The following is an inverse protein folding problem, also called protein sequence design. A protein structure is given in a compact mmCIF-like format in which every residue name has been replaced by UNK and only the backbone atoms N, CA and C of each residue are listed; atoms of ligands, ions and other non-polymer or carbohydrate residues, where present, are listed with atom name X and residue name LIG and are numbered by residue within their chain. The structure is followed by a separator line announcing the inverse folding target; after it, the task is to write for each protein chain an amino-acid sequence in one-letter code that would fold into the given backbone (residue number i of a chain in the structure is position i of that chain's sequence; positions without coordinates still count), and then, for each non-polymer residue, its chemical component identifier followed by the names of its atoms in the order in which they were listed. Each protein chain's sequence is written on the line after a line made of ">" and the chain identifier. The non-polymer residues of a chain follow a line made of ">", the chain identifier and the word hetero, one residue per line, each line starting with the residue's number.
data_IF_203760888737
#
_entry.id   IF_203760888737
#
_cell.length_a   1.000
_cell.length_b   1.000
_cell.length_c   1.000
_cell.angle_alpha   90.00
_cell.angle_beta   90.00
_cell.angle_gamma   90.00
#
_symmetry.space_group_name_H-M   'P 1'
#
loop_
_entity.id
_entity.type
_entity.pdbx_description
1 polymer ?
#
# COMPACT_ATOMS: atom_id res chain seq x y z
N UNK A 1 18.18 67.96 -12.09
CA UNK A 1 19.47 68.92 -10.84
C UNK A 1 20.29 67.28 -9.56
N UNK A 2 21.19 67.80 -9.85
CA UNK A 2 21.95 66.58 -9.30
C UNK A 2 22.06 66.21 -7.86
N UNK A 3 22.22 65.28 -7.09
CA UNK A 3 23.07 64.49 -6.10
C UNK A 3 22.52 63.25 -5.71
N UNK A 4 23.04 62.22 -5.73
CA UNK A 4 24.66 61.51 -5.23
C UNK A 4 24.95 61.54 -4.14
N UNK A 5 24.64 60.84 -3.37
CA UNK A 5 25.89 60.29 -2.54
C UNK A 5 25.77 58.55 -1.99
N UNK A 6 26.86 57.65 -2.54
CA UNK A 6 27.09 56.45 -1.92
C UNK A 6 27.53 56.59 -0.71
N UNK A 7 27.34 55.27 0.24
CA UNK A 7 28.58 55.17 1.07
C UNK A 7 27.86 53.35 1.25
N UNK A 8 29.44 52.91 1.38
CA UNK A 8 29.66 51.11 1.55
C UNK A 8 30.31 50.67 3.26
N UNK A 9 29.95 49.72 3.37
CA UNK A 9 30.84 49.14 4.28
C UNK A 9 30.16 47.76 4.30
N UNK A 10 30.49 47.39 4.23
CA UNK A 10 31.33 46.20 4.91
C UNK A 10 31.28 45.33 6.20
N UNK A 11 30.05 44.21 6.22
CA UNK A 11 29.87 43.18 7.46
C UNK A 11 30.04 41.66 7.50
N UNK A 12 31.33 41.47 7.22
CA UNK A 12 31.66 39.60 7.24
C UNK A 12 31.26 39.28 8.50
N UNK A 13 29.51 38.86 8.83
CA UNK A 13 29.40 38.15 9.75
C UNK A 13 29.22 36.74 9.46
N UNK A 14 30.68 35.85 9.72
CA UNK A 14 31.00 34.52 10.19
C UNK A 14 29.95 33.73 10.97
N UNK A 15 28.85 33.16 9.98
CA UNK A 15 28.26 32.14 10.96
C UNK A 15 29.04 30.75 10.91
N UNK A 16 29.63 30.81 12.47
CA UNK A 16 29.98 29.66 13.19
C UNK A 16 29.59 28.41 13.23
N UNK A 17 29.83 27.48 12.01
CA UNK A 17 29.11 26.20 12.14
C UNK A 17 29.88 25.19 13.17
N UNK A 18 28.74 25.61 14.64
CA UNK A 18 28.84 24.45 15.20
C UNK A 18 28.81 23.49 14.20
N UNK A 19 29.52 22.34 14.73
CA UNK A 19 29.64 20.97 14.67
C UNK A 19 29.02 19.94 16.00
N UNK A 20 28.16 19.15 15.60
CA UNK A 20 27.84 18.80 16.28
C UNK A 20 28.42 16.99 16.38
N UNK A 21 30.00 16.56 17.22
CA UNK A 21 30.58 15.55 16.99
C UNK A 21 29.63 14.43 18.27
N UNK A 22 29.00 13.57 17.63
CA UNK A 22 29.00 12.76 17.97
C UNK A 22 28.45 11.03 17.24
N UNK A 23 29.60 10.14 16.85
CA UNK A 23 29.50 9.08 16.03
C UNK A 23 29.23 8.56 17.40
N UNK A 24 28.01 7.66 17.31
CA UNK A 24 28.22 6.09 18.19
C UNK A 24 26.79 6.26 18.64
N UNK A 25 25.23 5.43 17.95
CA UNK A 25 24.90 4.54 18.28
C UNK A 25 24.63 3.14 17.60
N UNK A 26 24.28 2.21 18.36
CA UNK A 26 24.76 0.77 17.26
C UNK A 26 23.18 0.26 16.56
N UNK A 27 23.28 0.48 15.40
CA UNK A 27 22.40 -0.21 14.67
C UNK A 27 22.44 -2.04 14.68
N UNK A 28 22.31 -2.73 15.57
CA UNK A 28 22.34 -3.89 15.77
C UNK A 28 21.58 -4.84 16.70
N UNK A 29 20.30 -5.84 16.40
CA UNK A 29 20.07 -6.69 17.22
C UNK A 29 18.47 -6.74 17.48
N UNK A 30 17.75 -7.36 16.21
CA UNK A 30 16.35 -7.88 16.85
C UNK A 30 16.79 -9.04 16.10
N UNK A 31 17.60 -10.30 16.24
CA UNK A 31 17.53 -11.50 16.48
C UNK A 31 17.44 -12.65 18.06
N UNK A 32 16.74 -13.12 18.08
CA UNK A 32 16.57 -14.68 19.25
C UNK A 32 16.19 -14.25 20.27
N UNK A 33 14.84 -14.20 20.47
CA UNK A 33 14.79 -14.97 22.12
C UNK A 33 13.78 -15.66 21.80
N UNK A 34 13.47 -17.30 21.64
CA UNK A 34 13.09 -18.04 21.80
C UNK A 34 13.99 -19.46 21.83
N UNK A 35 14.41 -19.85 22.91
CA UNK A 35 15.19 -21.23 23.29
C UNK A 35 15.59 -21.00 24.90
N UNK A 36 14.52 -21.50 25.95
CA UNK A 36 14.98 -22.59 26.77
C UNK A 36 14.29 -22.97 27.86
N UNK A 37 13.67 -24.35 27.80
CA UNK A 37 13.18 -24.72 28.99
C UNK A 37 13.46 -26.30 28.61
N UNK A 38 13.54 -27.25 29.68
CA UNK A 38 14.95 -27.93 30.37
C UNK A 38 14.44 -29.54 29.32
N UNK A 39 15.62 -29.98 29.56
CA UNK A 39 15.09 -31.61 28.92
C UNK A 39 14.64 -32.22 30.25
N UNK A 40 13.68 -33.09 29.95
CA UNK A 40 13.45 -33.78 31.19
C UNK A 40 13.80 -35.45 30.84
N UNK A 41 14.75 -36.07 31.60
CA UNK A 41 14.73 -37.24 31.35
C UNK A 41 13.81 -38.30 31.26
N UNK A 42 13.52 -39.60 30.00
CA UNK A 42 12.73 -40.59 30.48
C UNK A 42 13.75 -41.13 30.30
N UNK A 43 13.79 -42.07 31.93
CA UNK A 43 14.65 -43.31 31.86
C UNK A 43 13.72 -44.63 31.03
N UNK A 44 14.85 -45.47 30.65
CA UNK A 44 14.57 -46.03 29.38
C UNK A 44 13.89 -47.86 30.96
N UNK A 45 13.01 -48.06 31.03
CA UNK A 45 12.49 -48.98 31.40
C UNK A 45 12.11 -50.32 30.52
N UNK A 46 13.08 -51.39 30.63
CA UNK A 46 12.32 -52.76 29.67
C UNK A 46 11.60 -52.91 29.40
N UNK A 47 11.88 -53.37 27.71
CA UNK A 47 11.16 -53.78 26.79
C UNK A 47 10.70 -55.46 27.43
N UNK A 48 9.35 -55.32 27.61
CA UNK A 48 9.09 -56.97 27.91
C UNK A 48 8.04 -57.24 26.66
N UNK A 49 9.10 -58.45 26.11
CA UNK A 49 8.08 -59.44 24.92
C UNK A 49 6.77 -59.86 25.66
N UNK A 50 5.93 -59.47 24.32
CA UNK A 50 4.22 -59.73 24.52
C UNK A 50 4.73 -60.74 23.57
N UNK A 51 4.03 -61.97 23.58
CA UNK A 51 4.02 -63.09 22.70
C UNK A 51 2.00 -62.64 21.77
N UNK A 52 2.53 -63.14 20.65
CA UNK A 52 1.21 -62.71 19.75
C UNK A 52 0.34 -64.02 20.17
N UNK A 53 -1.22 -63.39 20.34
CA UNK A 53 -2.33 -64.26 20.47
C UNK A 53 -2.65 -63.63 19.07
N UNK A 54 -2.54 -64.79 18.47
CA UNK A 54 -3.92 -64.88 17.32
C UNK A 54 -5.40 -64.78 17.84
N UNK A 55 -5.80 -64.19 17.01
CA UNK A 55 -7.36 -64.60 17.33
C UNK A 55 -7.89 -63.49 15.73
N UNK A 56 -8.81 -64.16 15.17
CA UNK A 56 -9.08 -64.04 13.77
C UNK A 56 -10.25 -62.76 13.89
N UNK A 57 -10.44 -62.80 12.63
CA UNK A 57 -11.39 -61.86 12.10
C UNK A 57 -12.87 -61.10 12.83
N UNK A 58 -12.80 -59.90 12.78
CA UNK A 58 -13.73 -59.25 12.23
C UNK A 58 -13.57 -57.89 12.00
N UNK A 59 -13.95 -57.98 10.56
CA UNK A 59 -13.71 -56.41 9.53
C UNK A 59 -14.90 -55.69 10.18
N UNK A 60 -14.35 -54.49 11.01
CA UNK A 60 -15.45 -53.19 10.96
C UNK A 60 -14.69 -52.25 10.17
N UNK A 61 -15.15 -52.12 8.92
CA UNK A 61 -14.91 -50.85 8.41
C UNK A 61 -15.28 -49.25 8.95
N UNK A 62 -14.56 -49.11 9.81
CA UNK A 62 -14.72 -47.27 10.76
C UNK A 62 -14.51 -46.72 9.22
N UNK A 63 -15.59 -46.15 8.96
CA UNK A 63 -16.10 -45.01 8.22
C UNK A 63 -15.47 -43.79 8.96
N UNK A 64 -14.17 -43.59 8.56
CA UNK A 64 -13.50 -42.16 8.61
C UNK A 64 -14.79 -41.24 7.83
N UNK A 65 -15.44 -40.47 9.05
CA UNK A 65 -16.28 -38.94 8.79
C UNK A 65 -15.44 -38.50 7.85
N UNK A 66 -14.79 -38.05 6.73
CA UNK A 66 -14.68 -37.30 6.16
C UNK A 66 -14.90 -35.68 6.67
N UNK A 67 -13.38 -35.12 7.49
CA UNK A 67 -14.23 -33.75 7.85
C UNK A 67 -14.23 -32.91 7.09
N UNK A 68 -15.56 -32.30 7.76
CA UNK A 68 -16.45 -31.56 7.11
C UNK A 68 -15.42 -30.56 6.78
N UNK A 69 -15.42 -30.15 5.16
CA UNK A 69 -14.84 -29.16 4.57
C UNK A 69 -15.16 -27.60 5.02
N UNK A 70 -15.38 -27.12 6.79
CA UNK A 70 -16.19 -25.87 6.79
C UNK A 70 -15.69 -24.70 5.08
N UNK A 71 -16.95 -24.40 4.49
CA UNK A 71 -16.81 -23.28 3.30
C UNK A 71 -16.04 -22.40 3.89
N UNK A 72 -14.66 -21.97 2.65
CA UNK A 72 -14.07 -20.68 3.17
C UNK A 72 -15.01 -19.32 2.81
N UNK A 73 -14.42 -18.58 3.61
CA UNK A 73 -15.75 -17.64 3.48
C UNK A 73 -15.34 -16.94 2.19
N UNK A 74 -15.20 -17.11 0.90
CA UNK A 74 -14.86 -16.21 -0.45
C UNK A 74 -15.16 -14.60 -0.33
N UNK A 75 -16.20 -14.06 0.05
CA UNK A 75 -16.80 -13.31 0.16
C UNK A 75 -15.78 -12.22 0.26
N UNK A 76 -14.57 -12.15 0.66
CA UNK A 76 -13.03 -11.57 0.65
C UNK A 76 -13.15 -10.79 -0.57
N UNK A 77 -12.53 -12.16 -1.59
CA UNK A 77 -12.55 -11.61 -2.87
C UNK A 77 -13.25 -10.75 -3.38
N UNK A 78 -14.86 -10.70 -3.22
CA UNK A 78 -15.54 -9.85 -3.98
C UNK A 78 -15.67 -8.56 -3.09
N UNK A 79 -14.78 -8.52 -2.12
CA UNK A 79 -15.09 -7.20 -1.31
C UNK A 79 -13.83 -6.86 -1.90
N UNK A 80 -12.55 -7.32 -2.27
CA UNK A 80 -11.43 -6.76 -3.17
C UNK A 80 -11.52 -6.40 -4.55
N UNK A 81 -12.10 -7.31 -5.02
CA UNK A 81 -12.63 -6.78 -6.25
C UNK A 81 -13.60 -5.28 -6.40
N UNK A 82 -14.53 -5.31 -5.50
CA UNK A 82 -15.18 -3.98 -5.31
C UNK A 82 -14.70 -2.84 -5.18
N UNK A 83 -13.50 -3.28 -4.09
CA UNK A 83 -13.03 -2.19 -3.71
C UNK A 83 -11.80 -1.75 -4.65
N UNK A 84 -10.93 -2.54 -5.46
CA UNK A 84 -10.60 -2.08 -6.42
C UNK A 84 -10.95 -1.77 -7.79
N UNK A 85 -12.24 -1.77 -8.26
CA UNK A 85 -13.30 -1.21 -8.94
C UNK A 85 -13.34 0.02 -8.64
N UNK A 86 -13.85 0.67 -7.39
CA UNK A 86 -13.73 1.71 -6.82
C UNK A 86 -12.77 2.41 -7.15
N UNK A 87 -11.19 2.40 -6.75
CA UNK A 87 -10.23 2.56 -6.97
C UNK A 87 -10.08 2.73 -8.43
N UNK A 88 -10.04 2.03 -9.09
CA UNK A 88 -9.90 2.88 -10.57
C UNK A 88 -11.23 3.51 -10.97
N UNK A 89 -12.71 3.83 -10.98
CA UNK A 89 -13.51 4.60 -11.18
C UNK A 89 -13.05 6.55 -10.16
N UNK A 90 -12.08 6.29 -8.92
CA UNK A 90 -11.86 7.29 -8.55
C UNK A 90 -10.35 7.96 -9.20
N UNK A 91 -9.69 6.89 -10.02
CA UNK A 91 -8.32 7.50 -10.64
C UNK A 91 -8.61 7.70 -11.77
N UNK A 92 -9.97 7.64 -12.36
CA UNK A 92 -9.62 7.69 -13.77
C UNK A 92 -11.04 9.32 -13.97
N UNK A 93 -12.09 9.58 -12.65
CA UNK A 93 -12.22 10.68 -12.10
C UNK A 93 -11.52 11.47 -12.22
N UNK A 94 -9.44 11.08 -11.41
CA UNK A 94 -8.63 11.87 -11.16
C UNK A 94 -7.89 12.71 -12.55
N UNK A 95 -7.65 11.40 -13.43
CA UNK A 95 -7.40 12.48 -14.55
C UNK A 95 -8.16 12.82 -15.63
N UNK A 96 -9.37 12.72 -15.19
CA UNK A 96 -10.74 13.35 -16.21
C UNK A 96 -10.39 15.07 -15.27
N UNK A 97 -10.24 15.03 -13.91
CA UNK A 97 -10.20 16.52 -12.92
C UNK A 97 -8.82 16.95 -13.31
N UNK A 98 -7.92 16.66 -13.40
CA UNK A 98 -6.65 17.00 -14.10
C UNK A 98 -6.88 17.86 -15.22
N UNK A 99 -7.27 16.95 -16.31
CA UNK A 99 -7.26 17.33 -17.91
C UNK A 99 -7.84 18.23 -18.31
N UNK A 100 -9.07 18.38 -17.76
CA UNK A 100 -10.42 19.45 -18.02
C UNK A 100 -10.01 20.26 -17.38
N UNK A 101 -10.41 21.99 -17.56
CA UNK A 101 -10.68 23.20 -17.37
C UNK A 101 -11.66 23.38 -17.15
N UNK A 102 -12.38 23.13 -15.67
CA UNK A 102 -13.80 23.11 -15.21
C UNK A 102 -13.67 24.25 -14.26
N UNK A 103 -15.27 25.17 -14.85
CA UNK A 103 -15.17 26.11 -13.81
C UNK A 103 -15.97 25.26 -12.24
N UNK A 104 -16.41 24.30 -11.93
CA UNK A 104 -16.71 23.11 -11.22
C UNK A 104 -15.84 22.58 -10.47
N UNK A 105 -14.47 22.69 -10.75
CA UNK A 105 -13.78 21.84 -9.99
C UNK A 105 -14.04 21.69 -8.24
N UNK A 106 -15.03 22.83 -7.74
CA UNK A 106 -14.98 22.42 -6.33
C UNK A 106 -15.83 21.44 -6.38
N UNK A 107 -17.13 21.09 -7.10
CA UNK A 107 -18.08 20.21 -7.21
C UNK A 107 -17.44 18.81 -7.28
N UNK A 108 -16.29 18.99 -8.48
CA UNK A 108 -15.93 17.80 -8.81
C UNK A 108 -15.07 17.34 -7.69
N UNK A 109 -14.36 17.85 -7.06
CA UNK A 109 -13.33 17.69 -5.80
C UNK A 109 -14.32 17.00 -5.10
N UNK A 110 -15.66 17.32 -4.41
CA UNK A 110 -16.09 16.73 -3.48
C UNK A 110 -16.62 15.48 -3.99
N UNK A 111 -16.97 14.60 -5.28
CA UNK A 111 -17.01 13.75 -5.78
C UNK A 111 -15.75 12.09 -5.06
N UNK A 112 -14.85 12.90 -5.32
CA UNK A 112 -13.82 12.08 -4.70
C UNK A 112 -14.07 11.70 -2.78
N UNK A 113 -14.75 12.53 -2.62
CA UNK A 113 -15.15 12.48 -1.07
C UNK A 113 -16.25 10.66 -0.69
N UNK A 114 -17.30 10.79 -1.77
CA UNK A 114 -17.87 9.54 -2.28
C UNK A 114 -17.06 8.13 -2.35
N UNK A 115 -16.13 8.69 -3.07
CA UNK A 115 -15.24 6.95 -3.71
C UNK A 115 -14.42 6.64 -2.35
N UNK A 116 -13.57 7.81 -1.68
CA UNK A 116 -13.26 7.32 -0.61
C UNK A 116 -14.04 6.92 0.61
N UNK A 117 -15.57 7.49 0.74
CA UNK A 117 -16.50 6.57 1.95
C UNK A 117 -16.82 5.38 1.25
N UNK A 118 -16.68 5.32 -0.34
CA UNK A 118 -17.09 3.88 -0.47
C UNK A 118 -16.84 2.63 -0.18
N UNK A 119 -14.62 3.51 -0.14
CA UNK A 119 -13.89 2.56 0.22
C UNK A 119 -13.44 2.23 1.51
N UNK A 120 -14.06 3.12 2.40
CA UNK A 120 -13.65 3.01 3.84
C UNK A 120 -15.08 2.26 4.01
N UNK A 121 -16.13 1.67 3.77
CA UNK A 121 -17.51 1.14 3.91
C UNK A 121 -16.83 -0.33 3.52
N UNK A 122 -16.62 -0.54 2.45
CA UNK A 122 -15.94 -1.94 2.07
C UNK A 122 -14.91 -2.52 2.91
N UNK A 123 -13.66 -1.40 3.06
CA UNK A 123 -12.48 -1.80 4.58
C UNK A 123 -13.44 -2.13 5.93
N UNK A 124 -14.38 -1.25 6.60
CA UNK A 124 -14.90 -1.64 7.39
C UNK A 124 -15.68 -2.60 7.12
N UNK A 125 -16.11 -3.50 6.30
CA UNK A 125 -16.99 -4.38 6.23
C UNK A 125 -15.92 -5.99 6.15
N UNK A 126 -14.90 -5.65 5.69
CA UNK A 126 -13.56 -6.79 5.12
C UNK A 126 -13.50 -6.74 7.24
N UNK A 127 -12.78 -6.56 7.62
CA UNK A 127 -12.54 -5.89 9.24
C UNK A 127 -13.36 -6.59 10.41
N UNK A 128 -15.00 -6.65 9.88
CA UNK A 128 -15.85 -6.71 10.33
C UNK A 128 -16.46 -8.36 10.43
N UNK A 129 -15.96 -8.43 9.25
CA UNK A 129 -16.00 -10.16 8.56
C UNK A 129 -15.04 -11.27 9.17
N UNK A 130 -13.90 -10.38 9.38
CA UNK A 130 -12.31 -10.59 9.68
C UNK A 130 -12.79 -11.38 11.32
N UNK A 131 -13.87 -10.46 11.85
CA UNK A 131 -13.79 -10.59 13.48
C UNK A 131 -14.63 -11.29 13.76
N UNK A 132 -15.35 -12.15 12.34
CA UNK A 132 -16.68 -12.87 12.24
C UNK A 132 -16.29 -14.33 12.09
N UNK A 133 -15.22 -13.89 11.30
CA UNK A 133 -15.19 -15.19 10.16
C UNK A 133 -13.88 -16.46 10.96
N UNK A 134 -14.25 -17.84 11.43
CA UNK A 134 -13.08 -18.48 12.40
C UNK A 134 -12.11 -19.23 10.99
N UNK A 135 -12.67 -19.05 9.88
CA UNK A 135 -12.16 -19.71 8.30
C UNK A 135 -11.83 -18.60 7.32
N UNK A 136 -10.23 -18.61 7.10
CA UNK A 136 -10.46 -17.32 6.07
C UNK A 136 -9.99 -18.04 4.91
N UNK A 137 -9.57 -17.48 3.63
CA UNK A 137 -9.14 -17.92 2.83
C UNK A 137 -7.50 -17.86 2.45
N UNK A 138 -7.28 -16.51 3.34
CA UNK A 138 -5.95 -16.30 3.18
C UNK A 138 -5.55 -16.07 4.52
N UNK A 139 -4.21 -15.59 4.69
CA UNK A 139 -3.90 -14.94 6.08
C UNK A 139 -4.66 -14.19 6.84
N UNK A 140 -5.41 -13.91 7.83
CA UNK A 140 -6.29 -12.92 8.36
C UNK A 140 -5.48 -11.60 8.65
N UNK A 141 -4.26 -11.40 9.05
CA UNK A 141 -3.30 -10.63 8.98
C UNK A 141 -2.85 -9.53 7.64
N UNK A 142 -3.01 -11.01 6.69
CA UNK A 142 -2.50 -10.47 5.02
C UNK A 142 -3.64 -9.79 4.40
N UNK A 143 -4.93 -10.40 4.79
CA UNK A 143 -6.42 -9.59 4.43
C UNK A 143 -6.49 -8.02 4.53
N UNK A 144 -6.32 -8.09 6.04
CA UNK A 144 -6.38 -6.65 6.82
C UNK A 144 -5.32 -5.60 6.07
N UNK A 145 -4.24 -6.29 6.44
CA UNK A 145 -3.26 -5.35 5.48
C UNK A 145 -3.69 -5.12 4.10
N UNK A 146 -3.90 -5.55 3.13
CA UNK A 146 -4.49 -5.70 1.86
C UNK A 146 -5.37 -4.34 1.80
N UNK A 147 -6.40 -4.56 2.70
CA UNK A 147 -7.26 -3.92 2.71
C UNK A 147 -6.94 -2.85 3.43
N UNK A 148 -6.49 -2.37 3.97
CA UNK A 148 -6.33 -0.89 4.78
C UNK A 148 -5.26 -0.06 3.60
N UNK A 149 -4.27 -0.91 2.87
CA UNK A 149 -3.30 -0.42 2.25
C UNK A 149 -4.21 0.29 1.03
N UNK A 150 -5.22 -0.58 -0.06
CA UNK A 150 -5.86 -0.46 -1.30
C UNK A 150 -6.84 0.74 -0.53
N UNK A 151 -7.11 0.79 0.58
CA UNK A 151 -7.85 2.31 1.24
C UNK A 151 -7.16 3.88 1.81
N UNK A 152 -5.87 3.18 1.30
CA UNK A 152 -4.36 4.52 1.35
C UNK A 152 -4.20 4.92 0.63
N UNK A 153 -4.12 4.25 -0.87
CA UNK A 153 -4.23 4.39 -2.20
C UNK A 153 -5.29 5.50 -2.27
N UNK A 154 -6.86 4.99 -2.07
CA UNK A 154 -7.49 5.71 -2.49
C UNK A 154 -7.94 7.19 -1.55
N UNK A 155 -7.40 7.31 -0.17
CA UNK A 155 -7.52 8.56 0.61
C UNK A 155 -6.27 8.96 -0.12
N UNK A 156 -5.78 9.27 -0.64
CA UNK A 156 -4.22 9.91 -1.15
C UNK A 156 -4.82 10.50 -2.53
N UNK A 157 -5.84 10.02 -3.60
CA UNK A 157 -6.48 10.82 -4.76
C UNK A 157 -7.39 11.16 -4.40
N UNK A 158 -7.76 11.14 -3.12
CA UNK A 158 -9.26 12.26 -2.11
C UNK A 158 -8.45 13.38 -2.08
N UNK A 159 -7.14 13.15 -1.25
CA UNK A 159 -6.04 14.49 -0.67
C UNK A 159 -5.47 15.26 -2.26
N UNK A 160 -4.96 14.45 -3.27
CA UNK A 160 -4.58 14.92 -3.87
C UNK A 160 -5.54 16.07 -4.84
N UNK A 161 -6.93 15.55 -5.00
CA UNK A 161 -8.11 16.14 -5.43
C UNK A 161 -8.25 17.42 -4.88
N UNK A 162 -8.39 17.18 -3.14
CA UNK A 162 -8.94 18.06 -2.71
C UNK A 162 -7.81 19.36 -2.42
N UNK A 163 -6.88 19.14 -2.38
CA UNK A 163 -5.68 19.93 -2.02
C UNK A 163 -5.40 20.90 -2.87
N UNK A 164 -5.80 20.79 -4.64
CA UNK A 164 -5.83 21.87 -5.44
C UNK A 164 -6.79 22.51 -5.33
N UNK A 165 -7.98 22.09 -5.18
CA UNK A 165 -9.29 23.27 -4.64
C UNK A 165 -8.70 24.08 -3.58
N UNK A 166 -8.49 23.25 -2.16
CA UNK A 166 -8.63 23.78 -0.96
C UNK A 166 -7.46 24.80 -1.22
N UNK A 167 -6.43 24.89 -1.84
CA UNK A 167 -5.43 25.74 -1.57
C UNK A 167 -5.59 27.06 -3.23
N UNK A 168 -6.51 26.82 -3.29
CA UNK A 168 -6.54 27.67 -4.85
C UNK A 168 -5.50 27.68 -6.16
N UNK A 169 -5.01 26.41 -6.17
CA UNK A 169 -4.28 26.16 -7.17
C UNK A 169 -4.60 26.51 -8.46
N UNK A 170 -3.56 26.34 -9.01
CA UNK A 170 -3.90 26.69 -11.19
C UNK A 170 -4.18 25.71 -11.35
N UNK A 171 -4.29 25.65 -13.08
CA UNK A 171 -4.26 24.40 -13.64
C UNK A 171 -2.74 23.25 -13.42
N UNK A 172 -3.23 22.21 -13.23
CA UNK A 172 -2.20 21.17 -12.71
C UNK A 172 -1.35 20.87 -14.08
N UNK A 173 0.14 20.98 -13.67
CA UNK A 173 1.25 20.44 -14.07
C UNK A 173 1.47 19.51 -15.17
N UNK A 174 2.45 19.52 -16.46
CA UNK A 174 2.44 18.19 -16.76
C UNK A 174 2.63 17.39 -15.71
N UNK A 175 3.38 17.48 -15.30
CA UNK A 175 4.00 16.15 -14.27
C UNK A 175 3.35 15.65 -13.08
N UNK A 176 1.99 16.71 -12.74
CA UNK A 176 0.47 16.30 -12.06
C UNK A 176 0.05 15.40 -12.74
N UNK A 177 -0.59 16.17 -14.17
CA UNK A 177 -0.99 15.20 -15.33
C UNK A 177 -0.57 13.72 -15.71
N UNK A 178 0.56 13.86 -15.40
CA UNK A 178 1.45 12.49 -15.79
C UNK A 178 1.53 11.66 -14.84
N UNK A 179 1.90 12.01 -13.42
CA UNK A 179 1.51 11.04 -12.24
C UNK A 179 -0.15 10.62 -11.97
N UNK A 180 -1.09 11.55 -12.30
CA UNK A 180 -2.15 10.49 -11.95
C UNK A 180 -2.42 9.60 -13.21
N UNK A 181 -2.08 9.88 -14.22
CA UNK A 181 -2.44 8.71 -15.33
C UNK A 181 -1.24 7.33 -14.78
N UNK A 182 -0.28 7.83 -14.09
CA UNK A 182 0.67 6.72 -13.39
C UNK A 182 -0.48 5.50 -12.37
N UNK A 183 -1.00 6.57 -11.21
CA UNK A 183 -1.92 6.40 -10.59
C UNK A 183 -2.95 5.64 -10.82
N UNK A 184 -3.74 5.85 -12.28
CA UNK A 184 -4.41 5.52 -12.92
C UNK A 184 -4.18 3.75 -13.34
N UNK A 185 -2.45 3.67 -14.21
CA UNK A 185 -2.17 2.28 -14.43
C UNK A 185 -2.03 1.52 -13.46
N UNK A 186 -1.27 1.99 -12.57
CA UNK A 186 -1.47 0.70 -11.14
C UNK A 186 -3.34 1.06 -10.50
N UNK A 187 -3.84 1.36 -10.88
CA UNK A 187 -5.04 1.25 -10.16
C UNK A 187 -5.93 0.09 -11.25
N UNK A 188 -6.00 -0.02 -12.47
CA UNK A 188 -6.25 -0.82 -13.45
C UNK A 188 -5.30 -2.01 -13.46
N UNK A 189 -3.86 -2.21 -12.48
CA UNK A 189 -3.22 -3.66 -12.35
C UNK A 189 -3.72 -4.03 -11.46
N UNK A 190 -4.03 -3.22 -10.42
CA UNK A 190 -4.99 -3.72 -9.25
C UNK A 190 -6.01 -4.78 -9.38
N UNK A 191 -6.98 -3.84 -10.03
CA UNK A 191 -8.21 -4.50 -10.57
C UNK A 191 -8.11 -6.06 -11.44
N UNK A 192 -6.95 -5.82 -12.25
CA UNK A 192 -6.78 -6.93 -13.13
C UNK A 192 -6.41 -7.92 -11.85
N UNK A 193 -5.27 -7.98 -11.21
CA UNK A 193 -4.88 -9.16 -9.81
C UNK A 193 -5.88 -9.59 -9.05
N UNK A 194 -6.68 -8.44 -8.42
CA UNK A 194 -7.89 -9.19 -7.67
C UNK A 194 -8.01 -10.61 -7.80
N UNK A 195 -9.10 -10.89 -9.10
CA UNK A 195 -9.66 -11.89 -9.10
C UNK A 195 -8.88 -13.07 -9.18
N UNK A 196 -7.70 -13.08 -9.65
CA UNK A 196 -6.33 -13.83 -9.79
C UNK A 196 -6.43 -14.94 -8.30
N UNK A 197 -6.14 -13.88 -7.31
CA UNK A 197 -6.69 -14.43 -5.92
C UNK A 197 -7.24 -15.40 -5.50
N UNK A 198 -8.43 -15.83 -6.52
CA UNK A 198 -9.18 -17.26 -6.00
C UNK A 198 -8.52 -17.96 -6.63
N UNK A 199 -7.78 -18.18 -7.40
CA UNK A 199 -6.78 -19.45 -7.88
C UNK A 199 -5.68 -19.70 -7.82
N UNK A 200 -5.11 -20.18 -7.46
CA UNK A 200 -3.57 -20.28 -7.03
C UNK A 200 -2.70 -21.01 -8.76
N UNK A 201 -3.62 -21.11 -9.19
CA UNK A 201 -3.11 -21.75 -10.70
C UNK A 201 -2.99 -20.63 -11.20
N UNK A 202 -3.33 -18.74 -10.92
CA UNK A 202 -3.48 -18.30 -11.42
C UNK A 202 -1.91 -16.72 -10.89
N UNK A 203 -1.49 -17.19 -9.44
CA UNK A 203 -0.44 -16.52 -8.73
C UNK A 203 0.88 -15.92 -9.94
N UNK A 204 1.15 -17.13 -10.78
CA UNK A 204 1.72 -16.48 -11.60
C UNK A 204 1.42 -15.35 -12.34
N UNK A 205 0.09 -14.78 -12.96
CA UNK A 205 0.04 -13.48 -13.47
C UNK A 205 0.26 -12.55 -12.23
N UNK A 206 -0.44 -12.87 -10.98
CA UNK A 206 -0.11 -11.81 -9.56
C UNK A 206 1.36 -11.33 -9.51
N UNK A 207 2.25 -12.22 -9.67
CA UNK A 207 4.08 -12.30 -9.76
C UNK A 207 4.04 -11.00 -11.06
N UNK A 208 3.97 -11.36 -12.14
CA UNK A 208 4.04 -10.03 -13.56
C UNK A 208 3.31 -9.11 -13.31
N UNK A 209 1.96 -9.12 -12.83
CA UNK A 209 1.37 -7.50 -12.44
C UNK A 209 2.17 -6.71 -11.36
N UNK A 210 2.74 -7.60 -10.44
CA UNK A 210 3.86 -6.63 -9.60
C UNK A 210 5.02 -6.28 -10.18
N UNK A 211 5.86 -6.90 -11.01
CA UNK A 211 6.48 -6.20 -11.61
C UNK A 211 6.44 -5.21 -12.57
N UNK A 212 5.29 -4.61 -13.20
CA UNK A 212 4.54 -4.32 -13.77
C UNK A 212 4.58 -2.74 -13.08
N UNK A 213 4.17 -3.04 -12.06
CA UNK A 213 3.80 -1.68 -11.01
C UNK A 213 4.77 -1.34 -10.19
N UNK A 214 6.06 -2.14 -9.64
CA UNK A 214 7.09 -1.91 -9.13
C UNK A 214 7.80 -0.89 -10.40
N UNK A 215 7.41 -1.31 -11.68
CA UNK A 215 8.27 -0.19 -12.97
C UNK A 215 7.23 1.32 -13.03
N UNK A 216 5.75 0.99 -12.93
CA UNK A 216 5.38 2.27 -13.09
C UNK A 216 5.32 3.23 -11.98
N UNK A 217 5.77 2.21 -10.74
CA UNK A 217 5.79 3.35 -9.39
C UNK A 217 7.48 3.83 -9.32
N UNK A 218 8.35 3.19 -10.07
CA UNK A 218 10.09 3.52 -10.52
C UNK A 218 9.56 5.03 -11.49
N UNK A 219 8.93 4.70 -12.43
CA UNK A 219 8.61 6.02 -13.04
C UNK A 219 7.85 7.26 -12.86
N UNK A 220 7.02 7.00 -11.48
CA UNK A 220 6.80 7.87 -10.56
C UNK A 220 7.49 9.35 -10.00
N UNK A 221 8.42 8.02 -9.43
CA UNK A 221 9.66 8.53 -8.58
C UNK A 221 10.91 9.48 -9.30
N UNK A 222 10.57 9.39 -10.92
CA UNK A 222 11.30 9.71 -11.49
C UNK A 222 10.71 11.21 -11.65
N UNK A 223 9.32 11.21 -12.44
CA UNK A 223 9.16 12.06 -12.46
C UNK A 223 8.41 13.31 -11.33
N UNK A 224 8.67 12.46 -9.93
CA UNK A 224 8.26 13.23 -8.91
C UNK A 224 9.67 14.35 -8.29
N UNK A 225 10.92 13.54 -8.63
CA UNK A 225 11.75 14.41 -8.44
C UNK A 225 12.45 15.21 -9.49
N UNK A 226 12.07 14.72 -10.69
CA UNK A 226 12.24 16.00 -11.33
C UNK A 226 11.38 17.26 -11.30
N UNK A 227 9.85 17.19 -10.83
CA UNK A 227 8.71 17.88 -10.85
C UNK A 227 9.37 19.02 -9.70
N UNK A 228 9.87 18.16 -8.34
CA UNK A 228 10.53 18.52 -7.52
C UNK A 228 12.34 19.54 -7.68
N UNK A 229 12.94 19.20 -8.39
CA UNK A 229 14.10 19.77 -8.57
C UNK A 229 13.59 21.38 -9.63
N UNK A 230 12.41 20.89 -10.33
CA UNK A 230 12.19 22.15 -11.58
C UNK A 230 11.37 23.34 -10.50
N UNK A 231 10.45 22.73 -9.41
CA UNK A 231 10.10 23.59 -8.29
C UNK A 231 10.97 24.31 -7.66
N UNK A 232 11.93 23.67 -7.10
CA UNK A 232 12.59 24.40 -6.31
C UNK A 232 13.97 25.15 -7.32
N UNK A 233 14.31 25.16 -8.60
CA UNK A 233 14.68 25.97 -9.37
C UNK A 233 13.83 27.30 -9.87
N UNK A 234 13.08 27.03 -10.64
CA UNK A 234 11.89 27.97 -11.33
C UNK A 234 10.68 28.45 -10.66
N UNK A 235 10.41 28.40 -9.04
CA UNK A 235 9.06 28.67 -8.61
C UNK A 235 9.73 30.31 -7.80
N UNK A 236 9.36 31.28 -7.58
CA UNK A 236 10.23 32.35 -6.85
C UNK A 236 9.12 32.25 -5.23
N UNK A 237 8.03 31.98 -5.46
CA UNK A 237 6.93 32.66 -4.51
C UNK A 237 6.94 31.45 -3.75
N UNK A 238 6.89 31.25 -2.70
CA UNK A 238 7.46 30.09 -1.25
C UNK A 238 5.93 29.51 -1.07
N UNK A 239 4.77 30.06 -0.91
CA UNK A 239 3.19 29.61 -0.47
C UNK A 239 3.11 28.40 -2.11
N UNK A 240 3.72 29.01 -3.13
CA UNK A 240 3.49 28.04 -4.19
C UNK A 240 4.64 26.68 -4.63
N UNK A 241 5.92 27.09 -3.72
CA UNK A 241 6.61 25.67 -3.89
C UNK A 241 6.15 24.92 -2.72
N UNK A 242 5.14 25.48 -1.86
CA UNK A 242 4.87 24.37 -0.51
C UNK A 242 3.21 23.92 -1.21
N UNK A 243 2.81 24.41 -1.70
CA UNK A 243 1.36 24.04 -2.41
C UNK A 243 1.59 22.84 -3.57
N UNK A 244 2.80 23.07 -4.65
CA UNK A 244 2.47 22.15 -5.77
C UNK A 244 3.48 20.60 -4.72
N UNK A 245 4.40 21.07 -4.17
CA UNK A 245 5.16 19.75 -3.36
C UNK A 245 4.27 19.18 -2.97
N UNK A 246 2.88 19.35 -2.05
CA UNK A 246 2.03 19.08 -1.24
C UNK A 246 1.50 17.78 -2.16
N UNK A 247 1.01 18.98 -3.40
CA UNK A 247 0.27 18.31 -4.04
C UNK A 247 0.84 16.71 -4.93
N UNK A 248 2.23 16.96 -5.29
CA UNK A 248 3.18 16.05 -5.50
C UNK A 248 3.56 14.87 -5.12
N UNK A 249 3.44 15.16 -3.39
CA UNK A 249 3.70 14.23 -2.40
C UNK A 249 2.62 13.10 -2.45
N UNK A 250 1.13 13.91 -2.36
CA UNK A 250 -0.18 12.91 -2.78
C UNK A 250 0.10 11.99 -3.83
N UNK A 251 0.14 12.15 -4.90
CA UNK A 251 0.13 11.72 -6.18
C UNK A 251 1.68 10.36 -5.75
N UNK A 252 2.39 11.01 -5.42
CA UNK A 252 3.26 10.15 -4.84
C UNK A 252 3.79 9.05 -4.22
N UNK A 253 2.54 9.27 -3.23
CA UNK A 253 2.57 8.07 -2.26
C UNK A 253 1.16 7.65 -2.68
N UNK A 254 0.66 7.77 -3.59
CA UNK A 254 -0.46 7.06 -3.68
C UNK A 254 0.22 5.78 -4.89
N UNK A 255 1.10 6.15 -5.71
CA UNK A 255 1.91 5.51 -6.15
C UNK A 255 2.87 4.50 -5.84
N UNK A 256 3.31 4.48 -4.26
CA UNK A 256 4.08 4.02 -3.70
C UNK A 256 3.02 3.19 -2.82
N UNK A 257 2.10 3.53 -2.04
CA UNK A 257 1.23 2.36 -1.88
C UNK A 257 0.67 1.32 -1.96
N UNK A 258 0.67 1.85 -4.09
CA UNK A 258 0.26 0.91 -5.00
C UNK A 258 1.39 0.00 -4.81
N UNK A 259 2.27 -0.09 -4.95
CA UNK A 259 3.58 -0.85 -4.56
C UNK A 259 3.15 -2.03 -3.27
N UNK A 260 2.95 -1.40 -2.45
CA UNK A 260 2.99 -1.76 -1.43
C UNK A 260 1.64 -3.03 -1.17
N UNK A 261 0.71 -2.48 -1.89
CA UNK A 261 -0.20 -3.72 -2.49
C UNK A 261 0.51 -4.56 -3.41
N UNK A 262 0.91 -4.05 -4.22
CA UNK A 262 1.51 -5.36 -4.95
C UNK A 262 2.77 -6.29 -4.07
N UNK A 263 3.49 -5.89 -2.93
CA UNK A 263 4.22 -6.27 -2.37
C UNK A 263 3.81 -7.19 -1.13
N UNK A 264 2.54 -6.96 -0.47
CA UNK A 264 1.52 -7.37 0.19
C UNK A 264 0.88 -8.91 -0.95
N UNK A 265 0.53 -8.44 -2.24
CA UNK A 265 -0.16 -9.46 -2.85
C UNK A 265 1.52 -10.92 -3.51
N UNK A 266 2.08 -10.19 -3.44
CA UNK A 266 2.79 -11.23 -3.79
C UNK A 266 3.57 -11.71 -2.87
N UNK A 267 3.71 -11.51 -1.01
CA UNK A 267 3.47 -12.14 -0.12
C UNK A 267 2.97 -13.06 -0.30
N UNK A 268 2.04 -12.95 -0.33
CA UNK A 268 0.60 -13.75 -0.19
C UNK A 268 0.75 -14.90 -1.26
N UNK A 269 0.75 -14.52 -2.34
CA UNK A 269 1.74 -15.28 -3.43
C UNK A 269 2.97 -16.29 -2.75
N UNK A 270 4.02 -16.22 -2.61
CA UNK A 270 4.88 -16.82 -2.02
C UNK A 270 4.60 -17.52 -0.95
N UNK A 271 3.89 -17.33 0.22
CA UNK A 271 2.98 -18.18 1.18
C UNK A 271 2.00 -19.79 0.78
N UNK A 272 1.64 -19.50 -0.34
CA UNK A 272 0.84 -20.16 -1.11
C UNK A 272 1.28 -20.79 -1.96
N UNK A 273 2.71 -20.87 -2.61
CA UNK A 273 3.01 -21.35 -3.55
C UNK A 273 3.57 -22.79 -3.52
#
# INVERSE_FOLDING_TARGET
>A
MRCSTRASSSGSGRCRVGRPTDRNLPYEGWHRAYRTCPALSIRSTAVQRVRPLRSSGLERGVCLARFVLTPRDTHFYDLFESDADNLVQAAEALVDFFEEDSPDRERRAREFKAYEQHGDSITHEIIKRLHRSFVTPIDPEDIAELAHTLDSVMDYIEAAARTLVLYKMGEPTPEARALSRIVLAIAHKLREVMPLLRDRKKFAGILRACVEINSLENEADDIHHAAQAALFDSTREVCDIIKWRELYQHLENATDLGEDVANILEGIVLKHA
#
